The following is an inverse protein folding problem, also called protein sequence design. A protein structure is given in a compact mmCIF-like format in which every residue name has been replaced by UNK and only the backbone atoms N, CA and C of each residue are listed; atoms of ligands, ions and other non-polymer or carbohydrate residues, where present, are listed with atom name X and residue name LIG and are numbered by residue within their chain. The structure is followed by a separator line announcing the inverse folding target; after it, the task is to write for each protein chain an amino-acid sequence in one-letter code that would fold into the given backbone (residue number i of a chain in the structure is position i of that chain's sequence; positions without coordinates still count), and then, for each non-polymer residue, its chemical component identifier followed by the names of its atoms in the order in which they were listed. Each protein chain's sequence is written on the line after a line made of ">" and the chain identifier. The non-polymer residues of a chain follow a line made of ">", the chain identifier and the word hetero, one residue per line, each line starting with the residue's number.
data_IF_919659691123
#
_entry.id   IF_919659691123
#
_cell.length_a   1.000
_cell.length_b   1.000
_cell.length_c   1.000
_cell.angle_alpha   90.00
_cell.angle_beta   90.00
_cell.angle_gamma   90.00
#
_symmetry.space_group_name_H-M   'P 1'
#
loop_
_entity.id
_entity.type
_entity.pdbx_description
1 polymer ?
#
# COMPACT_ATOMS: atom_id res chain seq x y z
N UNK A 1 42.73 -25.95 55.24
CA UNK A 1 41.40 -25.53 54.00
C UNK A 1 42.28 -25.50 52.70
N UNK A 2 41.98 -26.66 51.68
CA UNK A 2 43.20 -26.77 50.75
C UNK A 2 41.84 -26.77 49.62
N UNK A 3 41.59 -24.83 49.26
CA UNK A 3 41.04 -25.11 47.72
C UNK A 3 41.76 -26.03 46.80
N UNK A 4 40.52 -27.36 46.10
CA UNK A 4 41.42 -27.39 45.12
C UNK A 4 41.75 -27.05 43.59
N UNK A 5 42.53 -26.44 42.88
CA UNK A 5 42.40 -26.74 41.53
C UNK A 5 41.24 -26.80 40.88
N UNK A 6 40.92 -27.54 40.91
CA UNK A 6 39.22 -28.13 40.16
C UNK A 6 38.16 -27.49 40.89
N UNK A 7 37.96 -27.23 41.99
CA UNK A 7 36.92 -25.75 42.52
C UNK A 7 36.94 -24.59 41.78
N UNK A 8 38.30 -24.17 41.69
CA UNK A 8 38.57 -23.14 40.60
C UNK A 8 38.01 -23.06 39.12
N UNK A 9 38.95 -24.25 38.62
CA UNK A 9 38.01 -24.31 37.50
C UNK A 9 36.26 -24.82 36.94
N UNK A 10 36.11 -25.62 38.38
CA UNK A 10 34.58 -25.85 38.34
C UNK A 10 33.80 -24.21 38.28
N UNK A 11 34.03 -23.18 39.18
CA UNK A 11 33.27 -21.95 39.53
C UNK A 11 34.19 -21.37 37.88
N UNK A 12 34.82 -21.64 37.43
CA UNK A 12 35.58 -20.48 35.73
C UNK A 12 34.18 -21.49 35.10
N UNK A 13 34.06 -22.61 34.50
CA UNK A 13 33.55 -23.38 33.85
C UNK A 13 31.75 -23.06 34.14
N UNK A 14 31.64 -22.69 35.51
CA UNK A 14 29.81 -22.20 35.80
C UNK A 14 30.11 -20.79 35.14
N UNK A 15 31.02 -20.20 35.88
CA UNK A 15 30.66 -18.72 34.91
C UNK A 15 30.97 -18.54 33.56
N UNK A 16 31.39 -19.51 32.51
CA UNK A 16 31.80 -19.36 31.22
C UNK A 16 30.15 -19.95 30.65
N UNK A 17 29.76 -20.74 31.13
CA UNK A 17 28.21 -21.76 31.00
C UNK A 17 27.49 -21.25 31.74
N UNK A 18 26.90 -19.82 32.35
CA UNK A 18 25.70 -19.40 32.96
C UNK A 18 24.70 -18.75 31.97
N UNK A 19 23.79 -19.80 31.54
CA UNK A 19 22.93 -19.22 30.83
C UNK A 19 22.06 -17.99 30.84
N UNK A 20 22.31 -17.24 31.99
CA UNK A 20 22.26 -15.77 32.26
C UNK A 20 22.70 -14.51 32.12
N UNK A 21 23.82 -15.09 31.49
CA UNK A 21 24.50 -13.82 30.68
C UNK A 21 24.62 -13.99 29.27
N UNK A 22 23.41 -14.63 28.44
CA UNK A 22 23.67 -14.57 26.96
C UNK A 22 23.15 -13.15 26.86
N UNK A 23 23.58 -12.02 25.94
CA UNK A 23 22.94 -11.22 25.59
C UNK A 23 21.53 -11.12 25.49
N UNK A 24 20.85 -11.10 26.28
CA UNK A 24 18.56 -10.99 25.60
C UNK A 24 18.95 -10.53 24.03
N UNK A 25 19.61 -10.12 23.48
CA UNK A 25 19.32 -9.64 21.92
C UNK A 25 19.71 -10.80 21.23
N UNK A 26 20.75 -11.84 21.74
CA UNK A 26 20.97 -12.98 21.15
C UNK A 26 19.77 -13.96 20.54
N UNK A 27 18.48 -13.41 21.27
CA UNK A 27 17.18 -14.31 21.07
C UNK A 27 16.47 -13.53 19.40
N UNK A 28 17.26 -12.71 18.97
CA UNK A 28 16.71 -12.17 17.75
C UNK A 28 17.82 -12.00 16.59
N UNK A 29 19.24 -13.13 17.03
CA UNK A 29 20.05 -13.16 15.78
C UNK A 29 19.31 -14.32 15.10
N UNK A 30 19.40 -14.08 14.08
CA UNK A 30 19.19 -14.75 12.70
C UNK A 30 19.97 -16.46 12.94
N UNK A 31 19.58 -17.42 12.76
CA UNK A 31 20.92 -18.47 12.39
C UNK A 31 20.86 -18.55 10.19
N UNK A 32 22.29 -19.23 10.26
CA UNK A 32 22.13 -19.78 8.90
C UNK A 32 22.90 -18.43 8.21
N UNK A 33 23.02 -18.27 6.84
CA UNK A 33 23.41 -16.63 6.27
C UNK A 33 22.57 -15.80 6.70
N UNK A 34 21.49 -15.57 6.91
CA UNK A 34 20.77 -14.18 7.76
C UNK A 34 21.40 -13.88 8.86
N UNK A 35 21.86 -14.61 9.68
CA UNK A 35 23.02 -14.49 10.93
C UNK A 35 23.81 -12.85 10.56
N UNK A 36 25.02 -13.11 9.20
CA UNK A 36 25.65 -12.28 9.05
C UNK A 36 25.11 -11.06 8.48
N UNK A 37 23.52 -10.76 8.33
CA UNK A 37 22.90 -9.35 8.54
C UNK A 37 22.44 -9.02 9.78
N UNK A 38 22.94 -7.73 10.07
CA UNK A 38 22.80 -7.05 11.16
C UNK A 38 21.68 -6.47 11.36
N UNK A 39 21.05 -5.78 10.27
CA UNK A 39 19.66 -5.67 9.25
C UNK A 39 18.73 -6.67 9.42
N UNK A 40 18.90 -8.10 9.97
CA UNK A 40 18.34 -8.66 9.97
C UNK A 40 17.84 -8.74 11.59
N UNK A 41 16.44 -9.45 11.81
CA UNK A 41 16.03 -9.74 13.02
C UNK A 41 14.85 -11.23 13.05
N UNK A 42 15.50 -12.34 13.87
CA UNK A 42 14.43 -13.40 13.74
C UNK A 42 14.31 -13.27 14.96
N UNK A 43 12.43 -14.02 15.15
CA UNK A 43 12.02 -14.39 16.46
C UNK A 43 11.01 -15.41 16.44
N UNK A 44 12.13 -16.40 17.02
CA UNK A 44 11.96 -18.39 17.20
C UNK A 44 10.66 -18.06 17.84
N UNK A 45 10.05 -17.12 18.58
CA UNK A 45 8.94 -17.27 19.23
C UNK A 45 7.42 -16.76 18.47
N UNK A 46 7.69 -15.93 17.35
CA UNK A 46 6.65 -15.78 16.64
C UNK A 46 6.64 -16.31 15.29
N UNK A 47 7.76 -16.65 15.41
CA UNK A 47 8.52 -17.33 13.45
C UNK A 47 7.86 -16.24 12.96
N UNK A 48 8.75 -14.97 13.10
CA UNK A 48 8.90 -14.06 12.66
C UNK A 48 10.27 -13.75 11.60
N UNK A 49 10.55 -13.46 10.74
CA UNK A 49 11.79 -13.07 9.92
C UNK A 49 11.86 -11.42 9.62
N UNK A 50 12.56 -10.73 9.63
CA UNK A 50 12.29 -9.07 9.36
C UNK A 50 13.76 -8.63 9.08
N UNK A 51 14.22 -8.40 7.95
CA UNK A 51 15.11 -7.99 7.28
C UNK A 51 14.40 -6.36 6.57
N UNK A 52 15.00 -4.76 7.02
CA UNK A 52 14.93 -3.92 6.90
C UNK A 52 16.27 -2.86 6.01
N UNK A 53 15.67 -2.42 5.24
CA UNK A 53 16.92 -1.63 4.64
C UNK A 53 18.39 -2.84 4.69
N UNK A 54 18.08 -4.00 4.75
CA UNK A 54 19.39 -5.03 4.31
C UNK A 54 20.09 -4.98 3.06
N UNK A 55 20.11 -4.32 2.20
CA UNK A 55 20.47 -3.99 1.14
C UNK A 55 20.55 -5.35 0.27
N UNK A 56 19.30 -5.94 0.06
CA UNK A 56 19.13 -7.46 -0.78
C UNK A 56 19.06 -6.99 -2.03
N UNK A 57 19.71 -7.69 -3.17
CA UNK A 57 19.55 -7.42 -4.58
C UNK A 57 18.66 -8.63 -4.71
N UNK A 58 19.37 -9.56 -4.82
CA UNK A 58 18.51 -10.84 -5.44
C UNK A 58 17.77 -11.52 -4.16
N UNK A 59 16.51 -11.93 -4.69
CA UNK A 59 15.99 -13.00 -4.52
C UNK A 59 16.37 -13.96 -3.54
N UNK A 60 17.36 -14.49 -4.17
CA UNK A 60 17.56 -16.13 -3.95
C UNK A 60 17.79 -15.98 -1.93
N UNK A 61 18.28 -14.92 -1.52
CA UNK A 61 17.92 -14.82 -0.01
C UNK A 61 16.88 -15.65 0.36
N UNK A 62 15.60 -15.69 0.15
CA UNK A 62 14.71 -16.70 -0.05
C UNK A 62 14.99 -18.19 0.33
N UNK A 63 15.28 -18.58 -0.50
CA UNK A 63 15.81 -20.06 -0.57
C UNK A 63 17.28 -20.03 0.51
N UNK A 64 17.45 -19.19 1.08
CA UNK A 64 18.62 -19.14 2.52
C UNK A 64 17.82 -19.58 3.59
N UNK A 65 16.62 -18.96 3.74
CA UNK A 65 15.33 -19.30 5.07
C UNK A 65 15.32 -20.89 5.09
N UNK A 66 15.41 -21.93 3.65
CA UNK A 66 14.74 -22.93 3.73
C UNK A 66 15.37 -24.17 4.44
N UNK A 67 16.98 -23.81 4.97
CA UNK A 67 17.33 -25.01 5.74
C UNK A 67 17.62 -24.60 7.06
N UNK A 68 16.92 -23.34 7.61
CA UNK A 68 17.48 -22.61 9.05
C UNK A 68 15.70 -22.54 9.97
N UNK A 69 14.73 -22.68 8.99
CA UNK A 69 13.29 -21.99 9.48
C UNK A 69 12.10 -22.66 8.76
N UNK A 70 11.94 -23.51 9.50
CA UNK A 70 10.98 -24.77 8.92
C UNK A 70 9.38 -24.52 8.83
N UNK A 71 9.02 -23.00 10.05
CA UNK A 71 7.59 -22.69 10.09
C UNK A 71 7.88 -21.54 10.05
N UNK A 72 7.62 -20.60 9.00
CA UNK A 72 8.03 -19.23 9.25
C UNK A 72 6.02 -18.81 9.40
N UNK A 73 5.76 -17.78 10.17
CA UNK A 73 4.99 -16.87 9.96
C UNK A 73 4.34 -15.79 9.35
N UNK A 74 5.55 -15.19 9.24
CA UNK A 74 5.50 -13.62 8.55
C UNK A 74 7.32 -13.49 8.32
N UNK A 75 7.12 -12.32 6.69
CA UNK A 75 8.60 -12.41 6.70
C UNK A 75 8.18 -11.04 6.08
N UNK A 76 9.59 -10.10 6.20
CA UNK A 76 9.62 -8.41 6.02
C UNK A 76 10.72 -8.64 5.28
N UNK A 77 10.66 -8.09 4.16
CA UNK A 77 11.91 -7.68 3.15
C UNK A 77 11.66 -6.04 2.94
N UNK A 78 11.07 -5.39 3.65
CA UNK A 78 11.19 -3.81 3.38
C UNK A 78 12.75 -2.70 2.90
N UNK A 79 12.33 -2.19 2.20
CA UNK A 79 13.26 -1.39 2.01
C UNK A 79 14.26 -2.07 1.54
N UNK A 80 14.55 -2.57 0.61
CA UNK A 80 15.45 -3.64 0.14
C UNK A 80 15.37 -2.95 -1.07
N UNK A 81 16.52 -3.89 -2.22
CA UNK A 81 16.77 -3.64 -3.81
C UNK A 81 16.27 -4.31 -4.48
N UNK A 82 15.38 -5.17 -4.02
CA UNK A 82 14.72 -6.40 -5.26
C UNK A 82 14.44 -5.33 -6.33
N UNK A 83 14.60 -6.00 -7.21
CA UNK A 83 14.20 -5.30 -8.75
C UNK A 83 13.21 -6.19 -9.44
N UNK A 84 13.25 -7.68 -9.81
CA UNK A 84 12.72 -8.80 -10.16
C UNK A 84 12.12 -9.59 -9.31
N UNK A 85 11.01 -10.23 -9.55
CA UNK A 85 10.91 -11.48 -8.44
C UNK A 85 11.33 -12.36 -9.46
N UNK A 86 11.69 -13.78 -9.42
CA UNK A 86 12.07 -14.56 -9.97
C UNK A 86 11.01 -15.50 -10.75
N UNK A 87 11.48 -16.75 -11.89
CA UNK A 87 10.07 -17.25 -12.74
C UNK A 87 10.04 -18.27 -12.35
N UNK A 88 10.24 -18.75 -10.44
CA UNK A 88 10.12 -20.13 -10.00
C UNK A 88 9.99 -19.26 -8.74
N UNK A 89 9.27 -20.20 -7.85
CA UNK A 89 8.87 -20.07 -6.57
C UNK A 89 10.22 -19.70 -5.56
N UNK A 90 9.69 -18.03 -4.67
CA UNK A 90 10.47 -17.47 -3.66
C UNK A 90 11.46 -18.36 -3.12
N UNK A 91 10.76 -19.83 -2.83
CA UNK A 91 11.46 -20.83 -1.87
C UNK A 91 11.92 -21.87 -2.38
N UNK A 92 12.05 -21.88 -4.07
CA UNK A 92 12.08 -23.32 -4.62
C UNK A 92 11.08 -24.52 -4.39
N UNK A 93 11.53 -25.39 -4.53
CA UNK A 93 10.92 -26.70 -4.07
C UNK A 93 9.81 -26.58 -2.59
N UNK A 94 10.25 -25.73 -1.42
CA UNK A 94 9.93 -25.90 0.00
C UNK A 94 8.82 -25.04 -0.31
N UNK A 95 7.44 -25.53 0.30
CA UNK A 95 6.37 -24.94 0.33
C UNK A 95 6.54 -24.81 2.06
N UNK A 96 6.18 -23.27 2.10
CA UNK A 96 6.16 -22.58 3.41
C UNK A 96 4.14 -22.34 4.02
N UNK A 97 3.65 -23.21 4.29
CA UNK A 97 2.20 -23.61 4.59
C UNK A 97 1.57 -22.93 5.86
N UNK A 98 2.88 -22.54 6.79
CA UNK A 98 2.43 -21.54 7.97
C UNK A 98 2.71 -20.21 7.67
N UNK A 99 2.95 -19.80 6.46
CA UNK A 99 3.28 -17.99 6.25
C UNK A 99 1.76 -17.45 5.78
N UNK A 100 1.43 -16.41 6.67
CA UNK A 100 0.59 -15.78 6.31
C UNK A 100 0.60 -14.05 5.88
N UNK A 101 1.58 -13.94 6.44
CA UNK A 101 2.17 -12.59 6.16
C UNK A 101 3.35 -12.28 5.13
N UNK A 102 3.55 -11.50 4.09
CA UNK A 102 4.56 -11.39 3.52
C UNK A 102 4.85 -10.13 3.04
N UNK A 103 5.81 -9.21 3.41
CA UNK A 103 6.09 -8.01 2.98
C UNK A 103 7.33 -7.54 2.18
N UNK A 104 7.16 -7.55 0.73
CA UNK A 104 8.01 -7.00 0.00
C UNK A 104 7.78 -5.26 -0.28
N UNK A 105 7.58 -4.71 0.75
CA UNK A 105 7.20 -2.78 -0.02
C UNK A 105 8.72 -2.37 0.12
N UNK A 106 8.49 -1.27 0.05
CA UNK A 106 9.51 -0.35 -0.65
C UNK A 106 11.32 -1.25 -1.16
N UNK A 107 10.83 -1.64 -2.17
CA UNK A 107 11.67 -2.34 -2.94
C UNK A 107 11.61 -1.53 -4.16
N UNK A 108 12.02 -1.99 -5.18
CA UNK A 108 12.47 -1.58 -6.78
C UNK A 108 11.54 -2.51 -7.90
N UNK A 109 10.69 -3.13 -7.30
CA UNK A 109 10.25 -4.44 -8.11
C UNK A 109 9.17 -3.97 -9.15
N UNK A 110 9.99 -4.21 -10.23
CA UNK A 110 9.42 -3.70 -11.81
C UNK A 110 8.77 -5.15 -12.40
N UNK A 111 9.27 -6.28 -12.22
CA UNK A 111 8.29 -7.35 -12.79
C UNK A 111 7.97 -8.03 -11.74
N UNK A 112 6.87 -8.39 -11.64
CA UNK A 112 6.18 -9.27 -10.87
C UNK A 112 6.02 -11.10 -11.57
N UNK A 113 6.18 -12.04 -11.68
CA UNK A 113 6.52 -13.43 -11.88
C UNK A 113 5.43 -14.39 -11.50
N UNK A 114 4.36 -15.25 -12.33
CA UNK A 114 3.24 -15.96 -12.37
C UNK A 114 3.58 -16.84 -11.56
N UNK A 115 5.24 -17.12 -10.81
CA UNK A 115 5.87 -18.86 -9.99
C UNK A 115 5.92 -17.99 -9.28
N UNK A 116 6.45 -16.62 -8.57
CA UNK A 116 7.24 -16.07 -7.42
C UNK A 116 6.61 -16.50 -5.95
N UNK A 117 5.22 -16.50 -6.14
CA UNK A 117 4.09 -16.41 -4.89
C UNK A 117 4.00 -18.33 -4.70
N UNK A 118 4.37 -19.08 -5.24
CA UNK A 118 4.18 -20.25 -5.40
C UNK A 118 4.67 -20.92 -4.21
N UNK A 119 3.56 -22.26 -3.24
CA UNK A 119 4.47 -22.77 -2.09
C UNK A 119 4.28 -21.89 -1.11
N UNK A 120 3.46 -20.58 -1.14
CA UNK A 120 3.20 -19.79 -0.25
C UNK A 120 1.26 -19.88 0.11
N UNK A 121 0.56 -20.97 -0.05
CA UNK A 121 -1.16 -21.08 0.03
C UNK A 121 -1.51 -20.45 0.75
N UNK A 122 -1.03 -20.27 2.00
CA UNK A 122 -2.17 -19.91 3.08
C UNK A 122 -1.95 -18.13 3.13
N UNK A 123 -0.88 -17.34 2.52
CA UNK A 123 -0.70 -15.77 2.67
C UNK A 123 -2.07 -15.33 2.95
N UNK A 124 -2.45 -13.64 3.79
CA UNK A 124 -3.10 -13.56 4.30
C UNK A 124 -3.10 -12.44 4.27
N UNK A 125 -1.67 -11.49 3.73
CA UNK A 125 -1.58 -10.42 4.30
C UNK A 125 -0.32 -9.97 2.87
N UNK A 126 -0.20 -9.67 1.88
CA UNK A 126 0.77 -9.24 1.11
C UNK A 126 0.44 -7.90 0.95
N UNK A 127 1.94 -7.00 1.26
CA UNK A 127 2.53 -5.58 1.08
C UNK A 127 3.54 -5.69 -0.21
N UNK A 128 3.12 -4.80 -0.94
CA UNK A 128 3.70 -4.50 -2.82
C UNK A 128 3.85 -3.42 -2.69
N UNK A 129 3.46 -1.99 -1.58
CA UNK A 129 3.85 -1.00 -1.81
C UNK A 129 4.99 -0.15 -2.02
N UNK A 130 4.87 0.99 -2.56
CA UNK A 130 5.93 1.58 -2.84
C UNK A 130 7.10 0.62 -4.09
N UNK A 131 6.78 0.25 -4.88
CA UNK A 131 7.14 -0.34 -5.76
C UNK A 131 7.21 0.21 -7.19
N UNK A 132 7.67 -0.61 -8.55
CA UNK A 132 7.64 0.65 -9.89
C UNK A 132 7.54 -0.84 -10.48
N UNK A 133 6.26 -1.53 -10.18
CA UNK A 133 5.37 -2.84 -11.46
C UNK A 133 5.14 -1.96 -12.21
N UNK A 134 5.29 -2.51 -13.21
CA UNK A 134 4.89 -2.79 -14.74
C UNK A 134 3.91 -4.01 -14.83
N UNK A 135 2.90 -4.09 -14.95
CA UNK A 135 2.32 -5.69 -15.22
C UNK A 135 2.49 -5.92 -17.02
N UNK A 136 2.45 -7.20 -17.04
CA UNK A 136 2.42 -7.57 -18.63
C UNK A 136 1.43 -8.71 -18.66
N UNK A 137 1.43 -9.56 -20.08
CA UNK A 137 0.00 -10.35 -19.92
C UNK A 137 0.49 -11.25 -19.42
N UNK A 138 1.89 -12.00 -18.66
CA UNK A 138 2.55 -13.14 -18.24
C UNK A 138 2.55 -13.33 -16.33
N UNK A 139 1.75 -12.28 -16.27
CA UNK A 139 2.19 -11.77 -14.79
C UNK A 139 0.68 -12.03 -14.30
N UNK A 140 -0.43 -12.02 -15.01
CA UNK A 140 -1.99 -12.17 -14.52
C UNK A 140 -2.29 -13.51 -13.26
N UNK A 141 -1.27 -14.34 -13.42
CA UNK A 141 -1.22 -15.34 -12.94
C UNK A 141 -0.85 -15.20 -11.31
N UNK A 142 0.02 -13.93 -11.11
CA UNK A 142 0.88 -14.29 -9.91
C UNK A 142 0.07 -14.41 -8.84
N UNK A 143 -1.24 -13.54 -8.38
CA UNK A 143 -2.02 -13.98 -7.03
C UNK A 143 -2.63 -15.50 -7.08
N UNK A 144 -2.23 -16.06 -8.08
CA UNK A 144 -3.46 -17.16 -8.22
C UNK A 144 -2.99 -18.23 -7.14
N UNK A 145 -1.62 -18.42 -6.92
CA UNK A 145 -1.33 -19.16 -5.77
C UNK A 145 -1.45 -19.27 -4.45
N UNK A 146 -2.12 -17.54 -3.98
CA UNK A 146 -2.47 -17.25 -3.21
C UNK A 146 -3.62 -16.67 -2.83
N UNK A 147 -4.81 -17.95 -2.87
CA UNK A 147 -6.48 -17.48 -3.09
C UNK A 147 -6.82 -17.00 -1.59
N UNK A 148 -5.87 -17.13 -0.51
CA UNK A 148 -6.38 -16.73 0.90
C UNK A 148 -5.91 -15.42 1.15
N UNK A 149 -5.85 -14.70 0.45
CA UNK A 149 -5.19 -13.24 0.63
C UNK A 149 -6.54 -12.55 1.45
N UNK A 150 -6.75 -12.17 2.42
CA UNK A 150 -7.35 -10.75 3.19
C UNK A 150 -7.48 -9.45 2.69
N UNK A 151 -5.99 -9.35 2.99
CA UNK A 151 -5.50 -7.84 2.92
C UNK A 151 -4.17 -7.64 1.87
N UNK A 152 -4.77 -6.58 1.20
CA UNK A 152 -3.71 -6.65 -0.33
C UNK A 152 -3.51 -5.01 -0.33
N UNK A 153 -2.04 -4.93 0.08
CA UNK A 153 -1.21 -3.62 -0.28
C UNK A 153 -0.66 -2.78 -1.24
N UNK A 154 -1.09 -2.44 -2.03
CA UNK A 154 -0.94 -1.78 -3.48
C UNK A 154 -0.77 -0.14 -3.51
N UNK A 155 -0.11 0.08 -2.43
CA UNK A 155 -0.20 1.42 -2.22
C UNK A 155 1.43 1.97 -3.13
N UNK A 156 1.21 2.93 -3.90
CA UNK A 156 2.14 3.42 -4.95
C UNK A 156 3.51 2.72 -5.28
N UNK A 157 2.75 1.67 -5.98
CA UNK A 157 3.19 0.07 -6.30
C UNK A 157 2.73 0.21 -8.08
N UNK A 158 2.58 0.89 -8.59
CA UNK A 158 2.58 0.86 -10.08
C UNK A 158 3.34 2.64 -10.70
N UNK A 159 4.32 1.90 -11.60
CA UNK A 159 5.23 3.16 -12.56
C UNK A 159 3.84 3.98 -12.76
N UNK A 160 3.81 5.60 -13.59
CA UNK A 160 3.44 6.25 -14.41
C UNK A 160 3.74 6.42 -15.57
N UNK A 161 4.94 6.00 -15.53
CA UNK A 161 5.42 5.79 -17.06
C UNK A 161 4.73 5.20 -18.31
N UNK A 162 3.60 4.57 -17.94
CA UNK A 162 3.33 3.20 -19.33
C UNK A 162 1.65 3.67 -19.76
N UNK A 163 1.26 3.33 -20.44
CA UNK A 163 -0.70 2.99 -20.85
C UNK A 163 -0.88 2.64 -19.38
N UNK A 164 -1.80 3.72 -18.83
CA UNK A 164 -2.32 2.99 -18.44
C UNK A 164 -3.82 2.10 -18.16
N UNK A 165 -4.48 2.46 -19.29
CA UNK A 165 -6.02 2.03 -19.56
C UNK A 165 -5.06 -0.04 -19.79
N UNK A 166 -4.26 0.01 -20.35
CA UNK A 166 -3.46 -1.14 -20.51
C UNK A 166 -3.19 -1.77 -18.87
N UNK A 167 -2.78 -1.17 -18.30
CA UNK A 167 -2.38 -1.51 -16.84
C UNK A 167 -3.65 -1.88 -16.31
N UNK A 168 -4.73 -1.20 -16.33
CA UNK A 168 -5.84 -1.36 -15.51
C UNK A 168 -6.25 -2.74 -16.03
N UNK A 169 -6.81 -3.11 -17.11
CA UNK A 169 -7.07 -3.97 -17.95
C UNK A 169 -6.28 -5.37 -17.59
N UNK A 170 -4.96 -5.24 -17.31
CA UNK A 170 -3.95 -6.30 -16.42
C UNK A 170 -4.13 -6.58 -15.23
N UNK A 171 -4.53 -5.45 -14.32
CA UNK A 171 -4.84 -5.32 -12.77
C UNK A 171 -6.04 -5.71 -12.93
N UNK A 172 -7.28 -6.07 -13.48
CA UNK A 172 -8.26 -6.77 -13.55
C UNK A 172 -8.38 -8.05 -13.40
N UNK A 173 -7.74 -8.35 -14.51
CA UNK A 173 -7.32 -10.00 -15.13
C UNK A 173 -6.64 -10.28 -13.90
N UNK A 174 -5.55 -9.67 -13.49
CA UNK A 174 -4.77 -10.25 -12.21
C UNK A 174 -5.48 -10.63 -11.06
N UNK A 175 -6.53 -9.74 -10.72
CA UNK A 175 -7.68 -10.12 -9.57
C UNK A 175 -8.37 -11.11 -9.92
N UNK A 176 -9.46 -10.94 -11.10
CA UNK A 176 -10.04 -12.07 -11.97
C UNK A 176 -9.42 -13.41 -11.65
N UNK A 177 -8.44 -13.64 -12.17
CA UNK A 177 -7.93 -15.12 -12.24
C UNK A 177 -7.36 -15.95 -10.85
N UNK A 178 -7.05 -14.75 -9.83
CA UNK A 178 -6.25 -15.22 -7.99
C UNK A 178 -7.94 -15.28 -7.38
N UNK A 179 -9.11 -15.27 -7.81
CA UNK A 179 -10.26 -15.86 -7.29
C UNK A 179 -10.09 -15.37 -5.33
N UNK A 180 -9.99 -14.26 -5.32
CA UNK A 180 -9.57 -13.58 -4.64
C UNK A 180 -10.88 -13.12 -3.55
N UNK A 181 -12.13 -14.15 -3.28
CA UNK A 181 -13.16 -13.89 -2.76
C UNK A 181 -12.95 -13.51 -1.10
N UNK A 182 -12.07 -14.21 -0.47
CA UNK A 182 -11.56 -13.39 0.96
C UNK A 182 -10.69 -12.10 1.18
N UNK A 183 -10.73 -11.35 -0.26
CA UNK A 183 -10.22 -10.41 0.24
C UNK A 183 -11.35 -8.88 1.09
N UNK A 184 -10.81 -8.62 2.34
CA UNK A 184 -11.49 -7.60 3.39
C UNK A 184 -10.42 -6.19 2.57
N UNK A 185 -9.44 -6.11 2.27
CA UNK A 185 -9.01 -4.67 2.55
C UNK A 185 -8.46 -4.17 1.07
N UNK A 186 -8.21 -3.64 0.46
CA UNK A 186 -7.78 -3.26 -0.76
C UNK A 186 -6.96 -1.79 -1.01
N UNK A 187 -5.56 -1.48 -0.54
CA UNK A 187 -5.34 -0.01 -0.86
C UNK A 187 -4.58 -0.17 -1.96
N UNK A 188 -5.21 0.83 -2.96
CA UNK A 188 -4.61 1.21 -4.20
C UNK A 188 -4.06 2.88 -3.91
N UNK A 189 -4.11 3.33 -2.92
CA UNK A 189 -3.63 4.57 -2.67
C UNK A 189 -2.26 5.44 -2.97
N UNK A 190 -2.56 6.08 -3.68
CA UNK A 190 -0.89 6.80 -4.06
C UNK A 190 -0.58 5.95 -5.53
N UNK A 191 -1.02 5.83 -6.50
CA UNK A 191 -1.31 5.19 -7.95
C UNK A 191 -1.13 6.36 -8.79
N UNK A 192 -1.25 7.34 -8.46
CA UNK A 192 -1.56 9.00 -9.11
C UNK A 192 -3.14 8.60 -9.96
N UNK A 193 -3.94 7.90 -10.12
CA UNK A 193 -5.39 7.04 -10.70
C UNK A 193 -6.10 8.62 -10.98
N UNK A 194 -6.69 8.73 -12.20
CA UNK A 194 -7.32 9.47 -12.67
C UNK A 194 -9.15 9.13 -12.55
N UNK A 195 -8.95 7.97 -12.62
CA UNK A 195 -9.98 7.11 -13.02
C UNK A 195 -9.56 5.18 -12.81
N UNK A 196 -10.74 4.76 -11.92
CA UNK A 196 -10.73 3.07 -12.04
C UNK A 196 -11.75 2.59 -13.03
N UNK A 197 -11.75 1.19 -13.30
CA UNK A 197 -12.97 0.45 -13.78
C UNK A 197 -14.04 0.30 -13.21
N UNK A 198 -15.10 0.11 -13.82
CA UNK A 198 -16.54 0.45 -13.28
C UNK A 198 -16.81 -1.09 -12.62
N UNK A 199 -15.85 -1.92 -12.51
CA UNK A 199 -16.16 -3.09 -11.95
C UNK A 199 -15.09 -3.36 -10.75
N UNK A 200 -14.16 -2.50 -10.72
CA UNK A 200 -13.26 -2.86 -9.54
C UNK A 200 -13.68 -3.46 -8.49
N UNK A 201 -14.29 -3.74 -7.51
CA UNK A 201 -14.92 -4.00 -6.81
C UNK A 201 -15.57 -5.24 -6.70
N UNK A 202 -15.91 -5.60 -8.05
CA UNK A 202 -16.81 -6.67 -8.42
C UNK A 202 -15.96 -7.89 -7.97
N UNK A 203 -14.51 -8.50 -8.46
CA UNK A 203 -13.86 -9.50 -7.79
C UNK A 203 -14.05 -9.81 -6.32
N UNK A 204 -14.39 -9.02 -5.41
CA UNK A 204 -14.04 -9.22 -4.11
C UNK A 204 -15.46 -9.22 -3.17
N UNK A 205 -15.97 -10.33 -3.26
CA UNK A 205 -17.22 -9.92 -2.06
C UNK A 205 -17.07 -9.69 -0.84
N UNK A 206 -16.37 -10.16 -0.23
CA UNK A 206 -16.10 -10.12 0.98
C UNK A 206 -14.92 -8.55 1.57
N UNK A 207 -15.00 -7.50 0.25
CA UNK A 207 -14.29 -5.90 0.80
C UNK A 207 -14.81 -5.33 1.88
N UNK A 208 -14.52 -5.16 2.48
CA UNK A 208 -14.66 -4.07 3.40
C UNK A 208 -14.18 -3.23 3.81
N UNK A 209 -12.94 -2.40 3.32
CA UNK A 209 -12.26 -1.51 2.98
C UNK A 209 -11.76 -1.37 1.79
N UNK A 210 -11.69 -0.29 1.15
CA UNK A 210 -11.28 0.50 0.35
C UNK A 210 -10.32 1.28 0.29
N UNK A 211 -9.35 1.96 -0.14
CA UNK A 211 -8.33 2.87 -0.24
C UNK A 211 -7.82 3.46 -1.22
N UNK A 212 -8.52 4.54 -1.96
CA UNK A 212 -8.38 5.24 -3.24
C UNK A 212 -7.58 6.85 -2.78
N UNK A 213 -7.42 6.72 -1.69
CA UNK A 213 -6.92 8.09 -1.44
C UNK A 213 -5.15 8.52 -1.97
N UNK A 214 -5.33 9.74 -1.89
CA UNK A 214 -3.64 10.21 -2.47
C UNK A 214 -4.09 9.86 -4.07
N UNK A 215 -4.67 9.59 -4.83
CA UNK A 215 -5.17 9.69 -6.24
C UNK A 215 -5.33 11.11 -6.85
N UNK A 216 -5.52 10.91 -8.01
CA UNK A 216 -5.87 12.25 -9.02
C UNK A 216 -7.28 12.28 -9.28
N UNK A 217 -8.13 11.60 -8.93
CA UNK A 217 -9.48 11.87 -8.91
C UNK A 217 -10.23 13.09 -8.99
N UNK A 218 -10.75 13.26 -9.81
CA UNK A 218 -11.64 14.29 -9.92
C UNK A 218 -13.26 14.09 -10.12
N UNK A 219 -13.62 12.86 -10.53
CA UNK A 219 -15.06 12.20 -10.46
C UNK A 219 -14.63 11.07 -9.99
N UNK A 220 -15.70 10.09 -9.12
CA UNK A 220 -15.88 8.70 -9.19
C UNK A 220 -17.14 8.37 -9.96
N UNK A 221 -17.00 7.05 -10.18
CA UNK A 221 -18.20 5.98 -11.18
C UNK A 221 -17.45 4.77 -10.12
N UNK A 222 -18.65 3.50 -9.93
CA UNK A 222 -18.11 2.33 -9.61
C UNK A 222 -19.47 1.50 -9.74
N UNK A 223 -19.68 0.69 -9.57
CA UNK A 223 -20.89 -0.47 -9.58
C UNK A 223 -21.19 -0.42 -7.90
N UNK A 224 -21.88 0.34 -7.68
CA UNK A 224 -21.85 0.02 -6.42
C UNK A 224 -23.13 -1.62 -6.26
N UNK A 225 -23.73 -1.73 -7.05
CA UNK A 225 -24.10 -3.62 -6.52
C UNK A 225 -22.54 -4.36 -5.96
N UNK A 226 -21.64 -3.92 -6.35
CA UNK A 226 -20.44 -4.47 -5.79
C UNK A 226 -19.80 -3.82 -4.61
N UNK A 227 -20.48 -3.27 -4.19
CA UNK A 227 -19.46 -2.22 -2.71
C UNK A 227 -20.58 -2.63 -1.43
N UNK A 228 -21.96 -3.40 -1.64
CA UNK A 228 -22.61 -3.91 -0.69
C UNK A 228 -22.67 -4.13 0.71
N UNK A 229 -20.92 -4.90 0.27
CA UNK A 229 -20.57 -4.98 2.10
C UNK A 229 -19.43 -4.07 2.34
N UNK A 230 -19.00 -2.89 1.67
CA UNK A 230 -17.87 -1.96 2.17
C UNK A 230 -18.49 -1.51 2.82
N UNK A 231 -17.04 -1.25 4.28
CA UNK A 231 -17.97 -0.91 5.39
C UNK A 231 -16.67 0.89 5.09
N UNK A 232 -15.94 0.74 4.22
CA UNK A 232 -15.17 2.12 4.64
C UNK A 232 -14.49 2.21 2.87
N UNK A 233 -14.65 3.62 2.38
CA UNK A 233 -13.89 3.71 1.09
C UNK A 233 -13.22 5.49 1.66
N UNK A 234 -12.20 5.46 1.09
CA UNK A 234 -11.10 6.51 1.64
C UNK A 234 -11.18 7.22 0.18
N UNK A 235 -11.44 8.46 -0.07
CA UNK A 235 -10.94 8.89 -1.44
C UNK A 235 -10.81 10.23 -1.00
N UNK A 236 -9.77 10.30 0.20
CA UNK A 236 -9.27 11.57 0.53
C UNK A 236 -8.08 12.07 -0.08
N UNK A 237 -7.34 13.11 -0.28
CA UNK A 237 -6.63 13.77 -0.73
C UNK A 237 -6.35 13.22 -2.27
N UNK A 238 -7.49 13.78 -3.16
CA UNK A 238 -7.62 12.80 -4.28
C UNK A 238 -8.07 15.18 -4.97
N UNK A 239 -8.81 15.34 -6.21
CA UNK A 239 -9.04 16.42 -7.16
C UNK A 239 -10.26 16.95 -7.18
N UNK A 240 -11.16 16.01 -6.00
CA UNK A 240 -12.25 16.48 -6.56
C UNK A 240 -12.49 17.98 -6.13
N UNK A 241 -13.33 18.68 -7.50
CA UNK A 241 -13.36 20.36 -6.96
C UNK A 241 -14.97 20.52 -7.01
N UNK A 242 -15.55 19.41 -7.13
CA UNK A 242 -17.07 19.30 -6.77
C UNK A 242 -17.65 17.97 -6.45
N UNK A 243 -18.97 17.67 -6.66
CA UNK A 243 -19.41 15.98 -6.38
C UNK A 243 -20.32 16.07 -6.93
N UNK A 244 -20.17 15.76 -8.18
CA UNK A 244 -21.37 15.74 -9.19
C UNK A 244 -22.86 15.54 -9.36
N UNK A 245 -23.52 15.51 -10.05
CA UNK A 245 -24.74 14.81 -9.85
C UNK A 245 -24.60 13.55 -9.92
N UNK A 246 -23.44 13.01 -10.99
CA UNK A 246 -23.44 11.34 -10.85
C UNK A 246 -22.71 10.97 -9.37
N UNK A 247 -22.02 11.30 -8.77
CA UNK A 247 -21.57 11.09 -7.24
C UNK A 247 -22.64 11.28 -6.62
N UNK A 248 -23.63 12.51 -6.26
CA UNK A 248 -24.44 12.56 -5.19
C UNK A 248 -25.62 11.75 -5.73
N UNK A 249 -26.20 11.34 -6.38
CA UNK A 249 -27.38 10.75 -6.99
C UNK A 249 -27.17 9.22 -7.16
N UNK A 250 -25.83 8.36 -7.80
CA UNK A 250 -25.78 7.57 -8.23
C UNK A 250 -24.35 6.74 -7.43
N UNK A 251 -23.59 7.27 -7.25
CA UNK A 251 -22.33 6.73 -6.00
C UNK A 251 -22.82 6.96 -4.56
N UNK A 252 -23.31 7.73 -4.39
CA UNK A 252 -23.73 8.06 -3.32
C UNK A 252 -24.50 7.08 -2.68
N UNK A 253 -25.99 6.92 -3.06
CA UNK A 253 -26.79 5.79 -2.77
C UNK A 253 -26.63 4.82 -1.71
N UNK A 254 -25.39 4.51 -1.95
CA UNK A 254 -24.95 3.08 -1.89
C UNK A 254 -22.96 3.39 -1.05
N UNK A 255 -22.75 4.19 -0.84
CA UNK A 255 -21.98 5.23 0.15
C UNK A 255 -22.04 4.21 1.83
N UNK A 256 -20.97 3.30 1.79
CA UNK A 256 -20.69 3.31 3.26
C UNK A 256 -20.90 4.80 4.04
N UNK A 257 -21.31 4.37 5.60
CA UNK A 257 -21.77 5.85 6.38
C UNK A 257 -20.08 6.37 6.57
N UNK A 258 -19.24 5.39 7.06
CA UNK A 258 -17.57 5.65 7.04
C UNK A 258 -16.76 6.61 5.86
N UNK A 259 -17.60 6.80 4.58
CA UNK A 259 -16.83 7.32 3.54
C UNK A 259 -15.66 8.56 4.01
N UNK A 260 -14.68 8.48 3.39
CA UNK A 260 -13.84 9.75 3.65
C UNK A 260 -13.48 10.58 1.94
N UNK A 261 -13.48 11.59 2.24
CA UNK A 261 -13.52 12.58 1.20
C UNK A 261 -12.37 13.54 1.35
N UNK A 262 -11.78 13.48 2.65
CA UNK A 262 -11.12 14.78 3.10
C UNK A 262 -9.78 14.89 2.27
N UNK A 263 -9.64 16.66 2.59
CA UNK A 263 -8.49 17.28 1.76
C UNK A 263 -8.01 17.12 0.50
N UNK A 264 -9.82 17.33 -0.47
CA UNK A 264 -10.09 17.78 -1.58
C UNK A 264 -10.04 18.84 -2.14
N UNK A 265 -10.15 19.23 -3.25
CA UNK A 265 -10.06 20.73 -3.64
C UNK A 265 -11.02 21.34 -4.09
N UNK A 266 -12.10 21.36 -2.92
CA UNK A 266 -13.55 21.83 -3.46
C UNK A 266 -13.79 23.19 -3.40
N UNK A 267 -14.18 23.10 -4.51
CA UNK A 267 -14.73 24.85 -5.14
C UNK A 267 -15.98 25.50 -4.18
N UNK A 268 -15.94 26.85 -4.32
CA UNK A 268 -17.21 27.11 -3.32
C UNK A 268 -17.84 28.46 -4.35
N UNK A 269 -18.77 28.23 -5.34
CA UNK A 269 -18.88 29.65 -6.16
C UNK A 269 -20.49 29.33 -6.25
N UNK A 270 -21.02 29.81 -7.49
CA UNK A 270 -22.48 30.06 -8.08
C UNK A 270 -23.14 28.79 -8.12
N UNK A 271 -22.00 27.80 -8.67
CA UNK A 271 -22.37 26.70 -8.96
C UNK A 271 -22.56 25.39 -7.89
N UNK A 272 -21.66 25.88 -6.72
CA UNK A 272 -21.51 24.83 -5.90
C UNK A 272 -22.68 24.83 -4.46
N UNK A 273 -24.10 25.30 -4.79
CA UNK A 273 -25.00 25.60 -3.75
C UNK A 273 -25.61 24.00 -3.80
N UNK A 274 -25.83 23.52 -5.06
CA UNK A 274 -26.61 21.84 -4.79
C UNK A 274 -25.52 20.98 -4.03
N UNK A 275 -24.03 21.05 -4.37
CA UNK A 275 -23.53 19.65 -3.24
C UNK A 275 -22.97 20.82 -1.90
N UNK A 276 -23.15 21.53 -2.12
CA UNK A 276 -22.79 21.83 -0.29
C UNK A 276 -24.25 21.77 0.04
N UNK A 277 -25.37 21.86 -0.36
CA UNK A 277 -26.60 21.44 0.22
C UNK A 277 -26.95 19.95 0.52
N UNK A 278 -26.07 18.79 -0.19
CA UNK A 278 -26.19 17.44 -0.32
C UNK A 278 -25.07 17.20 0.97
N UNK A 279 -23.90 18.11 1.11
CA UNK A 279 -23.33 17.35 1.90
C UNK A 279 -23.70 17.94 2.93
N UNK A 280 -24.20 18.97 3.64
CA UNK A 280 -25.33 19.26 4.77
C UNK A 280 -25.72 17.86 4.90
N UNK A 281 -26.99 17.45 3.94
CA UNK A 281 -28.09 16.71 4.46
C UNK A 281 -27.51 15.03 4.29
N UNK A 282 -26.57 14.66 3.65
CA UNK A 282 -26.30 13.15 3.67
C UNK A 282 -25.29 12.81 5.34
N UNK A 283 -25.53 11.71 5.57
CA UNK A 283 -24.85 10.95 6.52
C UNK A 283 -24.08 9.87 6.13
N UNK A 284 -23.74 9.77 4.72
CA UNK A 284 -22.98 8.80 4.12
C UNK A 284 -21.17 9.25 4.07
N UNK A 285 -21.07 10.67 4.64
CA UNK A 285 -19.54 11.39 4.42
C UNK A 285 -19.17 11.26 6.18
N UNK A 286 -17.88 10.50 6.30
CA UNK A 286 -17.56 10.81 7.57
C UNK A 286 -16.59 12.16 8.08
N UNK A 287 -17.13 12.93 8.76
CA UNK A 287 -16.16 14.25 8.77
C UNK A 287 -16.55 15.37 8.41
N UNK A 288 -17.59 15.02 7.45
CA UNK A 288 -17.92 16.00 6.73
C UNK A 288 -18.54 17.55 7.28
N UNK A 289 -18.03 17.66 8.12
CA UNK A 289 -17.72 19.45 9.10
C UNK A 289 -16.45 19.55 8.90
N UNK A 290 -15.99 18.91 8.61
CA UNK A 290 -14.44 19.47 8.60
C UNK A 290 -13.68 19.62 7.09
N UNK A 291 -14.55 19.54 5.89
CA UNK A 291 -14.48 20.15 4.68
C UNK A 291 -14.34 21.10 4.70
N UNK A 292 -13.51 22.03 3.78
CA UNK A 292 -13.38 23.35 3.77
C UNK A 292 -13.22 23.71 2.03
N UNK A 293 -13.63 24.97 1.22
CA UNK A 293 -13.28 25.55 0.39
C UNK A 293 -12.09 25.43 0.08
N UNK A 294 -11.02 24.86 -0.96
CA UNK A 294 -10.02 25.16 -1.46
C UNK A 294 -9.80 26.34 -1.93
N UNK A 295 -10.65 26.36 -2.99
CA UNK A 295 -11.23 28.03 -3.61
C UNK A 295 -12.73 27.84 -3.60
N UNK A 296 -12.86 29.68 -3.46
CA UNK A 296 -14.06 30.54 -3.85
C UNK A 296 -14.22 31.18 -4.20
N UNK A 297 -15.53 31.96 -4.44
CA UNK A 297 -16.12 33.25 -4.89
C UNK A 297 -17.46 33.60 -4.36
N UNK A 298 -16.50 34.05 -3.51
CA UNK A 298 -16.11 35.58 -3.23
C UNK A 298 -15.13 35.01 -2.72
N UNK A 299 -13.79 35.53 -2.64
CA UNK A 299 -12.56 34.92 -2.24
C UNK A 299 -12.50 34.49 -0.43
N UNK A 300 -13.14 35.18 0.14
CA UNK A 300 -13.20 35.42 1.25
C UNK A 300 -13.77 33.80 2.14
N UNK A 301 -14.54 33.21 1.49
CA UNK A 301 -14.92 31.97 1.62
C UNK A 301 -13.76 30.43 1.25
N UNK A 302 -12.64 31.09 0.87
CA UNK A 302 -11.65 30.48 0.85
C UNK A 302 -11.14 29.81 2.37
N UNK A 303 -11.00 28.55 2.59
CA UNK A 303 -10.39 27.71 4.24
C UNK A 303 -11.36 27.85 4.85
N UNK A 304 -13.18 28.48 4.28
CA UNK A 304 -14.29 28.43 4.98
C UNK A 304 -14.66 26.59 5.23
N UNK A 305 -15.83 26.46 6.16
CA UNK A 305 -16.12 25.07 6.35
C UNK A 305 -17.32 24.84 5.08
N UNK A 306 -17.55 23.98 4.49
CA UNK A 306 -18.67 23.62 3.11
C UNK A 306 -19.99 24.16 3.94
N UNK A 307 -20.19 22.86 5.20
CA UNK A 307 -21.17 22.81 5.94
C UNK A 307 -21.55 24.08 6.42
N UNK A 308 -20.80 25.46 6.65
CA UNK A 308 -21.05 27.14 6.78
C UNK A 308 -21.01 28.00 5.83
N UNK A 309 -20.47 27.48 5.03
CA UNK A 309 -21.18 28.57 3.97
C UNK A 309 -21.92 29.23 3.49
N UNK A 310 -22.60 30.37 3.48
CA UNK A 310 -23.90 30.66 3.22
C UNK A 310 -24.39 31.07 1.55
N UNK A 311 -24.91 30.04 1.58
CA UNK A 311 -25.03 29.97 -0.43
C UNK A 311 -25.44 30.39 -1.36
N UNK A 312 -26.75 32.06 0.05
CA UNK A 312 -27.03 32.65 -1.12
C UNK A 312 -25.75 33.78 -1.42
N UNK A 313 -24.83 34.16 -0.90
CA UNK A 313 -23.31 34.75 -0.65
C UNK A 313 -22.55 34.24 -1.75
N UNK A 314 -23.21 32.93 -2.34
CA UNK A 314 -21.93 32.35 -3.20
C UNK A 314 -21.86 33.08 -5.03
N UNK A 315 -21.18 33.74 -5.51
CA UNK A 315 -20.98 34.17 -6.26
C UNK A 315 -20.15 33.56 -7.51
N UNK A 316 -20.12 34.08 -9.29
CA UNK A 316 -19.03 33.36 -10.28
C UNK A 316 -18.55 34.82 -10.05
N UNK A 317 -18.16 35.81 -9.65
CA UNK A 317 -17.65 36.84 -9.14
C UNK A 317 -15.63 36.73 -10.04
N UNK A 318 -15.25 35.80 -9.44
CA UNK A 318 -13.65 35.20 -9.76
C UNK A 318 -13.81 34.16 -10.55
N UNK A 319 -13.33 33.52 -11.59
CA UNK A 319 -12.80 32.30 -12.46
C UNK A 319 -12.23 31.22 -11.08
N UNK A 320 -12.63 30.72 -11.12
CA UNK A 320 -11.91 29.11 -9.83
C UNK A 320 -11.20 28.45 -10.88
N UNK A 321 -10.08 28.82 -12.03
CA UNK A 321 -9.04 28.55 -12.58
C UNK A 321 -8.33 27.39 -11.42
N UNK A 322 -7.44 26.13 -12.49
CA UNK A 322 -7.06 25.24 -11.83
C UNK A 322 -5.18 25.87 -11.66
N UNK A 323 -5.08 27.00 -12.90
CA UNK A 323 -3.84 27.76 -12.47
C UNK A 323 -3.47 29.18 -11.65
N UNK A 324 -3.11 28.76 -10.31
CA UNK A 324 -2.73 29.55 -9.16
C UNK A 324 -2.31 28.38 -8.71
N UNK A 325 -0.77 28.32 -8.81
CA UNK A 325 -0.37 27.55 -7.66
C UNK A 325 0.34 28.62 -6.94
N UNK A 326 0.22 28.86 -5.59
CA UNK A 326 0.81 29.46 -4.61
C UNK A 326 2.09 29.17 -4.85
N UNK A 327 2.55 30.75 -5.34
CA UNK A 327 4.55 30.63 -5.30
C UNK A 327 4.49 30.25 -3.97
N UNK A 328 6.61 29.78 -4.23
CA UNK A 328 6.77 28.72 -3.45
C UNK A 328 6.94 27.56 -3.60
N UNK A 329 7.45 26.70 -4.87
CA UNK A 329 8.47 25.73 -4.75
C UNK A 329 9.23 25.76 -5.84
N UNK A 330 10.67 25.99 -5.18
CA UNK A 330 12.25 26.18 -6.01
C UNK A 330 11.95 24.77 -6.80
N UNK A 331 11.68 24.86 -8.10
CA UNK A 331 12.07 23.47 -8.99
C UNK A 331 13.76 24.08 -9.83
N UNK A 332 15.05 23.96 -8.85
CA UNK A 332 15.85 23.95 -9.38
C UNK A 332 16.17 21.63 -9.29
N UNK A 333 15.61 21.33 -10.32
CA UNK A 333 16.40 19.87 -10.73
C UNK A 333 16.84 19.79 -12.19
N UNK A 334 18.21 20.04 -12.24
CA UNK A 334 18.79 19.86 -13.38
C UNK A 334 18.88 18.43 -13.63
N UNK A 335 18.44 17.94 -14.98
CA UNK A 335 18.49 16.88 -15.66
C UNK A 335 19.74 16.22 -15.79
N UNK A 336 20.33 15.38 -14.39
CA UNK A 336 21.46 13.91 -14.59
C UNK A 336 21.14 14.11 -16.07
N UNK A 337 22.10 14.35 -17.02
CA UNK A 337 22.59 14.08 -18.25
C UNK A 337 23.86 13.37 -18.10
N UNK A 338 23.48 11.85 -17.96
CA UNK A 338 24.96 10.72 -17.74
C UNK A 338 25.39 10.49 -19.14
N UNK A 339 25.66 12.00 -19.43
CA UNK A 339 26.72 11.33 -20.98
C UNK A 339 27.78 10.12 -20.58
N UNK A 340 27.38 8.88 -20.89
CA UNK A 340 28.97 8.14 -21.34
C UNK A 340 29.17 8.36 -22.28
N UNK A 341 30.25 8.77 -22.59
CA UNK A 341 31.34 9.08 -23.57
C UNK A 341 32.87 8.57 -22.81
N UNK A 342 32.90 7.56 -24.04
CA UNK A 342 34.99 7.17 -24.22
C UNK A 342 35.75 6.87 -22.80
N UNK A 343 36.19 5.80 -22.65
CA UNK A 343 37.53 5.63 -22.93
C UNK A 343 37.61 3.83 -23.15
N UNK A 344 37.69 3.60 -24.65
CA UNK A 344 38.68 3.03 -25.55
C UNK A 344 39.12 1.69 -24.74
#
# INVERSE_FOLDING_TARGET
>A
MRYSFSDFLAKIAKFLFDETTRDPNSRFICKGQLGDFAACTCIDATNEISCINAQFVDADVFLHLNGHYKTINKITFHGNNFQDLPDRALFGEVEHHSLHTLNLSANYIVNLNSHALQGMPNIRVLDLSNNEIVLRPQDTDFLSHTPLITHLYLRRSFTSSVNRTKQFDLLMRLFSNANLVNLQYLDLSYNFLTSVPYTLACPFPSLSGLDLSQNLFQTISMNTTCLQGVDVIDLSRNHFRELDENFRRNFANYLPAETLIMRNSFHCNCHSAEYIQWIRSTNSIKEKNMLTCARASPANFMGARLVEVPLHKLDCSVKLTSNQGSGLDIFLVLPLIIAKFLFS
#
